data_IF_507520217955
#
_entry.id   IF_507520217955
#
_cell.length_a   1.000
_cell.length_b   1.000
_cell.length_c   1.000
_cell.angle_alpha   90.00
_cell.angle_beta   90.00
_cell.angle_gamma   90.00
#
_symmetry.space_group_name_H-M   'P 1'
#
loop_
_entity.id
_entity.type
_entity.pdbx_description
1 polymer ?
#
# COMPACT_ATOMS: atom_id res chain seq x y z
N UNK A 1 -17.03 -19.24 16.68
CA UNK A 1 -17.54 -17.67 16.49
C UNK A 1 -17.57 -17.13 17.56
N UNK A 2 -17.60 -17.29 18.72
CA UNK A 2 -16.91 -16.43 20.05
C UNK A 2 -15.36 -16.02 19.93
N UNK A 3 -14.72 -17.20 19.61
CA UNK A 3 -13.17 -16.86 19.24
C UNK A 3 -12.73 -16.18 18.65
N UNK A 4 -13.37 -16.29 17.21
CA UNK A 4 -13.18 -15.33 16.08
C UNK A 4 -13.54 -14.03 16.35
N UNK A 5 -14.47 -13.23 17.21
CA UNK A 5 -15.07 -11.93 17.40
C UNK A 5 -13.54 -11.58 18.51
N UNK A 6 -13.43 -12.20 19.74
CA UNK A 6 -12.29 -12.13 20.28
C UNK A 6 -10.50 -11.49 19.39
N UNK A 7 -10.60 -12.78 18.53
CA UNK A 7 -9.37 -12.49 17.63
C UNK A 7 -9.41 -10.66 16.89
N UNK A 8 -10.98 -10.66 16.45
CA UNK A 8 -10.80 -9.50 15.40
C UNK A 8 -10.62 -8.22 16.01
N UNK A 9 -11.83 -8.03 17.54
CA UNK A 9 -11.28 -7.03 18.36
C UNK A 9 -10.04 -6.44 18.92
N UNK A 10 -9.19 -7.49 19.34
CA UNK A 10 -8.15 -7.59 19.47
C UNK A 10 -7.07 -7.25 17.90
N UNK A 11 -6.95 -7.82 16.85
CA UNK A 11 -6.85 -7.03 15.69
C UNK A 11 -7.20 -5.37 15.27
N UNK A 12 -8.60 -5.36 15.79
CA UNK A 12 -8.84 -3.84 15.59
C UNK A 12 -7.78 -3.04 16.73
N UNK A 13 -7.92 -3.28 17.28
CA UNK A 13 -6.76 -2.29 18.13
C UNK A 13 -5.52 -2.13 17.90
N UNK A 14 -4.91 -3.71 17.67
CA UNK A 14 -3.68 -3.73 17.62
C UNK A 14 -3.12 -3.03 16.11
N UNK A 15 -4.34 -3.18 14.54
CA UNK A 15 -4.00 -2.65 13.54
C UNK A 15 -4.08 -0.84 13.95
N UNK A 16 -5.21 -0.53 14.69
CA UNK A 16 -5.30 1.12 15.07
C UNK A 16 -3.78 1.49 15.56
N UNK A 17 -3.58 0.45 16.68
CA UNK A 17 -2.03 1.61 17.26
C UNK A 17 -1.21 1.42 15.56
N UNK A 18 -0.83 0.06 15.47
CA UNK A 18 -0.18 0.22 14.08
C UNK A 18 -0.34 1.17 13.19
N UNK A 19 -1.40 1.49 12.90
CA UNK A 19 -1.96 2.60 11.80
C UNK A 19 -1.29 3.81 12.02
N UNK A 20 -1.14 4.34 13.45
CA UNK A 20 -0.44 5.23 13.95
C UNK A 20 0.77 5.60 13.75
N UNK A 21 1.61 4.06 14.19
CA UNK A 21 3.24 4.09 14.29
C UNK A 21 3.50 4.39 12.82
N UNK A 22 2.82 3.55 11.70
CA UNK A 22 3.26 3.66 10.25
C UNK A 22 3.18 5.18 9.87
N UNK A 23 1.87 6.22 10.25
CA UNK A 23 1.93 7.16 10.09
C UNK A 23 3.05 8.13 10.64
N UNK A 24 3.56 8.02 11.38
CA UNK A 24 4.78 9.06 12.57
C UNK A 24 5.77 8.54 11.04
N UNK A 25 6.06 7.02 10.99
CA UNK A 25 7.62 6.54 10.23
C UNK A 25 7.11 7.07 9.09
N UNK A 26 6.14 7.12 8.62
CA UNK A 26 5.88 7.70 7.06
C UNK A 26 6.23 9.30 7.15
N UNK A 27 5.61 10.28 7.85
CA UNK A 27 5.83 11.22 8.31
C UNK A 27 7.32 11.89 8.57
N UNK A 28 8.15 11.11 9.39
CA UNK A 28 9.64 11.28 9.92
C UNK A 28 10.38 11.07 9.04
N UNK A 29 10.29 9.89 8.07
CA UNK A 29 11.25 9.97 6.96
C UNK A 29 10.81 10.44 5.61
N UNK A 30 11.50 10.76 4.93
CA UNK A 30 11.22 10.88 3.36
C UNK A 30 11.37 9.61 2.90
N UNK A 31 10.12 8.61 2.88
CA UNK A 31 10.43 7.57 1.91
C UNK A 31 10.46 7.87 0.35
N UNK A 32 11.52 7.16 -0.17
CA UNK A 32 11.83 8.00 -0.92
C UNK A 32 10.39 7.37 -2.31
N UNK A 33 9.87 7.90 -2.89
CA UNK A 33 8.96 7.88 -3.70
C UNK A 33 8.44 6.47 -4.37
N UNK A 34 9.89 5.93 -4.57
CA UNK A 34 10.44 5.11 -4.99
C UNK A 34 10.10 3.81 -4.65
N UNK A 35 10.48 3.85 -2.96
CA UNK A 35 10.18 2.63 -1.71
C UNK A 35 8.69 2.84 -1.45
N UNK A 36 7.97 3.39 -1.49
CA UNK A 36 6.22 3.41 -1.51
C UNK A 36 5.71 3.44 -2.53
N UNK A 37 6.38 3.23 -3.76
CA UNK A 37 5.50 2.57 -5.26
C UNK A 37 6.05 1.44 -4.94
N UNK A 38 7.46 1.03 -4.91
CA UNK A 38 7.81 -0.38 -4.40
C UNK A 38 6.55 -1.44 -3.60
N UNK A 39 6.67 -0.88 -2.24
CA UNK A 39 5.53 -1.35 -1.51
C UNK A 39 4.12 -1.42 -2.22
N UNK A 40 3.53 -0.71 -2.31
CA UNK A 40 2.67 -0.52 -3.69
C UNK A 40 2.06 -1.21 -4.05
N UNK A 41 3.34 -1.85 -5.05
CA UNK A 41 2.96 -2.64 -6.34
C UNK A 41 3.19 -4.67 -5.71
N UNK A 42 4.12 -4.34 -4.90
CA UNK A 42 4.12 -5.39 -4.23
C UNK A 42 3.08 -6.36 -3.16
N UNK A 43 2.31 -5.38 -3.23
CA UNK A 43 1.28 -5.79 -2.08
C UNK A 43 0.32 -7.17 -2.77
N UNK A 44 -0.12 -8.09 -2.26
CA UNK A 44 -0.79 -9.80 -2.55
C UNK A 44 -1.85 -9.01 -2.66
N UNK A 45 -2.51 -8.06 -2.83
CA UNK A 45 -3.93 -7.54 -3.52
C UNK A 45 -3.85 -6.87 -5.09
N UNK A 46 -2.84 -6.37 -5.28
CA UNK A 46 -3.25 -5.57 -6.26
C UNK A 46 -3.25 -6.72 -7.49
N UNK A 47 -4.27 -6.45 -7.88
CA UNK A 47 -4.25 -7.27 -9.42
C UNK A 47 -3.29 -6.43 -10.27
N UNK A 48 -2.45 -6.99 -10.84
CA UNK A 48 -1.37 -6.80 -11.92
C UNK A 48 -2.29 -5.91 -13.22
N UNK A 49 -2.67 -4.85 -13.00
CA UNK A 49 -3.13 -4.12 -14.46
C UNK A 49 -1.86 -3.81 -15.26
N UNK A 50 -1.70 -4.47 -16.84
CA UNK A 50 -0.79 -4.09 -17.33
C UNK A 50 -1.26 -2.78 -17.97
N UNK A 51 -0.32 -2.23 -17.92
CA UNK A 51 -0.03 -0.38 -18.43
C UNK A 51 -0.76 -0.69 -19.77
N UNK A 52 -1.49 0.49 -19.90
CA UNK A 52 -1.98 0.63 -21.54
C UNK A 52 -0.54 0.36 -22.26
N UNK A 53 -0.59 0.18 -23.62
CA UNK A 53 0.12 0.15 -24.92
C UNK A 53 0.47 1.52 -24.89
N UNK A 54 1.65 2.09 -24.81
CA UNK A 54 2.03 3.76 -25.17
C UNK A 54 2.06 3.58 -26.27
N UNK A 55 0.95 4.08 -27.19
CA UNK A 55 0.82 4.39 -28.62
C UNK A 55 1.89 5.51 -28.57
N UNK A 56 2.55 5.03 -29.19
CA UNK A 56 3.92 6.14 -29.70
C UNK A 56 3.29 7.38 -30.52
N UNK A 57 3.45 8.31 -29.93
CA UNK A 57 3.10 9.38 -30.65
C UNK A 57 3.89 9.56 -31.95
N UNK A 58 3.46 9.95 -32.83
CA UNK A 58 4.54 10.12 -34.34
C UNK A 58 4.93 11.36 -34.33
N UNK A 59 6.43 11.06 -34.81
CA UNK A 59 7.51 12.06 -34.68
C UNK A 59 6.96 13.46 -34.95
N UNK A 60 6.76 14.51 -34.66
CA UNK A 60 6.80 15.87 -35.63
C UNK A 60 7.81 15.92 -37.04
N UNK A 61 6.91 16.15 -38.05
CA UNK A 61 7.71 16.78 -39.28
C UNK A 61 8.73 17.92 -39.37
#
# INVERSE_FOLDING_TARGET
MILVAVVAELMEEYTALLARILEHVFHSAPFPVRVRFLILRNLPFVSYIPPPPLIRAPAPA
#
